data_IF_635037881762
#
_entry.id   IF_635037881762
#
_cell.length_a   1.000
_cell.length_b   1.000
_cell.length_c   1.000
_cell.angle_alpha   90.00
_cell.angle_beta   90.00
_cell.angle_gamma   90.00
#
_symmetry.space_group_name_H-M   'P 1'
#
loop_
_entity.id
_entity.type
_entity.pdbx_description
1 polymer ?
#
# COMPACT_ATOMS: atom_id res chain seq x y z
N UNK A 1 6.10 -8.07 5.42
CA UNK A 1 4.96 -9.40 5.64
C UNK A 1 4.20 -9.21 3.93
N UNK A 2 4.07 -10.25 3.23
CA UNK A 2 3.32 -10.10 1.71
C UNK A 2 2.02 -11.68 2.43
N UNK A 3 0.84 -10.49 2.14
CA UNK A 3 0.11 -11.56 2.22
C UNK A 3 -1.19 -11.29 0.83
N UNK A 4 -2.63 -12.53 0.87
CA UNK A 4 -3.03 -12.26 -0.44
C UNK A 4 -4.62 -12.61 0.11
N UNK A 5 -5.62 -11.83 -0.47
CA UNK A 5 -7.15 -12.15 -0.74
C UNK A 5 -7.22 -12.94 -2.03
N UNK A 6 -8.63 -12.49 -2.39
CA UNK A 6 -8.87 -13.16 -3.34
C UNK A 6 -9.16 -12.22 -4.62
N UNK A 7 -8.89 -10.65 -4.38
CA UNK A 7 -8.57 -9.77 -5.06
C UNK A 7 -7.47 -9.04 -5.15
N UNK A 8 -6.60 -8.97 -4.20
CA UNK A 8 -5.51 -8.02 -3.66
C UNK A 8 -4.38 -8.35 -3.23
N UNK A 9 -3.36 -8.58 -3.52
CA UNK A 9 -1.86 -8.65 -2.80
C UNK A 9 -1.48 -7.31 -1.69
N UNK A 10 -1.07 -7.53 -0.76
CA UNK A 10 -0.67 -6.87 0.16
C UNK A 10 0.81 -6.89 0.26
N UNK A 11 1.50 -5.90 0.35
CA UNK A 11 3.08 -5.56 1.11
C UNK A 11 3.61 -4.82 1.60
N UNK A 12 3.86 -5.62 3.33
CA UNK A 12 4.34 -4.50 4.54
C UNK A 12 6.03 -4.50 4.65
N UNK A 13 6.31 -3.22 4.68
CA UNK A 13 7.41 -3.49 5.66
C UNK A 13 7.30 -3.84 7.24
N UNK A 14 8.41 -3.93 7.74
CA UNK A 14 8.70 -3.64 9.09
C UNK A 14 8.61 -2.23 9.81
N UNK A 15 7.97 -2.21 10.57
CA UNK A 15 8.36 -0.78 11.45
C UNK A 15 8.98 -0.79 11.96
N UNK A 16 10.17 0.39 11.25
CA UNK A 16 11.54 1.35 12.02
C UNK A 16 11.33 1.22 13.50
N UNK A 17 10.48 1.90 14.09
CA UNK A 17 10.04 2.16 15.53
C UNK A 17 9.92 1.53 16.19
N UNK A 18 9.36 -0.19 15.99
CA UNK A 18 9.18 -1.28 16.88
C UNK A 18 9.60 -2.23 16.61
N UNK A 19 10.38 -2.68 15.25
CA UNK A 19 10.70 -3.77 14.81
C UNK A 19 10.31 -4.91 14.53
N UNK A 20 8.59 -4.56 14.55
CA UNK A 20 7.71 -5.86 13.97
C UNK A 20 6.91 -4.71 13.26
N UNK A 21 5.85 -6.15 12.56
CA UNK A 21 5.09 -5.31 11.71
C UNK A 21 3.65 -4.50 12.31
N UNK A 22 3.61 -3.14 11.35
CA UNK A 22 1.98 -2.65 12.50
C UNK A 22 1.15 -3.42 12.12
N UNK A 23 0.40 -3.84 13.31
CA UNK A 23 -1.09 -3.90 13.31
C UNK A 23 -2.23 -3.16 12.70
N UNK A 24 -2.13 -1.67 13.06
CA UNK A 24 -2.96 -0.54 12.30
C UNK A 24 -2.90 -0.52 11.45
N UNK A 25 -1.47 -0.66 10.58
CA UNK A 25 -1.62 -0.53 9.22
C UNK A 25 -1.92 -1.19 8.37
N UNK A 26 -1.72 -2.56 8.93
CA UNK A 26 -2.42 -3.42 8.30
C UNK A 26 -4.05 -3.74 8.47
N UNK A 27 -4.61 -3.21 9.60
CA UNK A 27 -6.24 -3.09 9.60
C UNK A 27 -6.63 -2.20 8.84
N UNK A 28 -5.74 -0.87 8.79
CA UNK A 28 -6.39 0.96 7.67
C UNK A 28 -6.29 -0.45 6.27
N UNK A 29 -5.27 -1.02 5.83
CA UNK A 29 -5.23 -0.89 4.28
C UNK A 29 -6.40 -2.04 3.86
N UNK A 30 -6.51 -3.07 4.93
CA UNK A 30 -8.03 -3.44 4.72
C UNK A 30 -9.22 -2.87 4.53
N UNK A 31 -9.54 -2.34 5.52
CA UNK A 31 -10.50 -1.14 5.63
C UNK A 31 -10.66 -0.60 4.34
N UNK A 32 -9.07 -0.06 3.61
CA UNK A 32 -9.41 0.80 2.23
C UNK A 32 -9.44 -0.13 1.58
N UNK A 33 -9.06 -1.07 1.03
CA UNK A 33 -9.37 -2.30 -0.04
C UNK A 33 -10.86 -1.97 0.04
N UNK A 34 -11.51 -2.39 1.24
CA UNK A 34 -13.18 -2.75 1.47
C UNK A 34 -13.87 -1.67 0.33
N UNK A 35 -13.26 0.08 1.15
CA UNK A 35 -13.67 1.05 0.77
C UNK A 35 -13.44 1.12 -0.77
N UNK A 36 -12.48 1.00 -1.34
CA UNK A 36 -12.35 1.34 -2.66
C UNK A 36 -13.06 0.34 -3.76
N UNK A 37 -12.94 -0.99 -3.35
CA UNK A 37 -14.03 -1.89 -4.16
C UNK A 37 -15.45 -1.94 -4.00
N UNK A 38 -15.69 -0.96 -2.93
CA UNK A 38 -17.36 -0.42 -2.32
C UNK A 38 -17.78 0.89 -3.80
N UNK A 39 -16.63 1.46 -3.73
CA UNK A 39 -17.14 2.56 -4.22
C UNK A 39 -16.47 2.42 -5.90
N UNK A 40 -15.68 1.76 -6.61
CA UNK A 40 -15.21 1.50 -7.56
C UNK A 40 -16.02 1.28 -8.80
N UNK A 41 -17.21 0.65 -8.80
CA UNK A 41 -18.63 0.55 -9.73
C UNK A 41 -19.38 1.82 -9.87
N UNK A 42 -19.32 3.09 -8.85
CA UNK A 42 -20.26 3.73 -8.83
C UNK A 42 -18.87 5.45 -9.26
N UNK A 43 -17.50 4.78 -9.71
CA UNK A 43 -16.50 6.24 -9.80
C UNK A 43 -15.85 5.69 -11.11
N UNK A 44 -15.55 6.83 -11.40
CA UNK A 44 -14.39 6.80 -12.56
C UNK A 44 -13.41 5.91 -12.42
N UNK A 45 -12.30 5.65 -13.08
CA UNK A 45 -10.74 4.25 -13.10
C UNK A 45 -10.35 5.73 -12.62
N UNK A 46 -9.86 6.66 -12.62
CA UNK A 46 -9.30 7.70 -12.09
C UNK A 46 -9.29 8.44 -10.88
N UNK A 47 -10.85 7.96 -10.12
CA UNK A 47 -11.25 8.16 -9.08
C UNK A 47 -10.06 8.23 -7.74
N UNK A 48 -9.43 8.61 -6.99
CA UNK A 48 -8.58 8.87 -6.39
C UNK A 48 -9.33 9.60 -4.57
N UNK A 49 -8.88 8.55 -3.78
CA UNK A 49 -8.17 9.03 -2.31
C UNK A 49 -7.16 9.30 -1.64
N UNK A 50 -7.22 10.48 -1.11
CA UNK A 50 -5.40 10.96 -0.31
C UNK A 50 -6.39 11.50 1.09
N UNK A 51 -5.22 11.04 1.75
CA UNK A 51 -5.80 11.53 3.45
C UNK A 51 -4.42 11.50 4.44
N UNK A 52 -4.63 11.16 5.61
CA UNK A 52 -4.36 11.28 6.22
C UNK A 52 -5.12 10.64 7.66
N UNK A 53 -4.09 9.93 8.01
CA UNK A 53 -5.31 9.66 9.80
C UNK A 53 -3.73 9.15 10.99
N UNK A 54 -4.07 9.05 11.95
CA UNK A 54 -3.45 8.83 13.10
C UNK A 54 -3.91 7.27 13.78
N UNK A 55 -2.37 6.47 13.75
CA UNK A 55 -2.61 5.03 14.24
C UNK A 55 -2.74 5.14 15.85
N UNK A 56 -3.46 4.44 16.27
CA UNK A 56 -3.19 4.65 17.74
C UNK A 56 -2.49 3.31 18.45
N UNK A 57 -1.97 2.67 17.31
CA UNK A 57 -1.09 1.67 18.21
C UNK A 57 0.32 2.05 18.61
N UNK A 58 0.34 2.57 18.53
CA UNK A 58 1.74 2.92 17.91
C UNK A 58 2.06 3.88 19.72
N UNK A 59 3.23 3.97 20.81
CA UNK A 59 2.91 4.73 21.94
C UNK A 59 3.52 6.20 21.84
N UNK A 60 4.17 6.68 20.83
CA UNK A 60 4.23 7.19 20.59
C UNK A 60 3.65 8.32 19.84
N UNK A 61 2.09 8.09 19.03
CA UNK A 61 1.92 8.33 18.12
C UNK A 61 2.17 7.89 16.54
N UNK A 62 1.50 8.00 15.74
CA UNK A 62 1.87 7.11 14.57
C UNK A 62 0.84 7.50 13.42
N UNK A 63 1.19 9.42 12.95
CA UNK A 63 0.27 9.93 11.66
C UNK A 63 0.63 8.60 10.48
N UNK A 64 0.09 8.28 9.75
CA UNK A 64 -0.15 7.77 8.49
C UNK A 64 -0.65 8.83 7.65
N UNK A 65 -0.04 8.33 6.37
CA UNK A 65 -0.61 8.95 5.03
C UNK A 65 -0.97 8.25 3.81
N UNK A 66 -2.06 8.70 2.88
CA UNK A 66 -2.38 7.46 1.50
C UNK A 66 -2.90 7.90 1.01
N UNK A 67 -2.51 7.31 -0.08
CA UNK A 67 -3.49 7.25 -2.01
C UNK A 67 -4.14 6.32 -1.93
N UNK A 68 -5.18 6.33 -2.31
CA UNK A 68 -6.08 5.03 -2.89
C UNK A 68 -6.28 5.43 -3.84
N UNK A 69 -6.07 4.46 -4.89
CA UNK A 69 -6.76 4.22 -6.90
C UNK A 69 -7.27 2.94 -6.69
N UNK A 70 -8.05 2.63 -7.31
CA UNK A 70 -8.22 1.06 -7.70
C UNK A 70 -7.77 0.13 -8.28
N UNK A 71 -6.77 0.38 -8.45
CA UNK A 71 -5.35 -0.66 -8.75
C UNK A 71 -4.65 -1.21 -7.89
N UNK A 72 -4.39 0.53 -7.08
CA UNK A 72 -3.37 0.37 -5.99
C UNK A 72 -3.37 1.33 -4.92
N UNK A 73 -2.92 1.21 -3.71
CA UNK A 73 -3.22 1.59 -2.52
C UNK A 73 -1.82 1.95 -1.76
N UNK A 74 -1.76 2.87 -1.29
CA UNK A 74 -0.58 3.31 -0.75
C UNK A 74 -0.64 3.89 0.70
N UNK A 75 0.45 3.25 1.57
CA UNK A 75 0.25 3.85 3.29
C UNK A 75 0.98 3.97 3.78
N UNK A 76 1.43 5.45 4.30
CA UNK A 76 3.25 5.86 4.53
C UNK A 76 3.20 5.95 6.30
N UNK A 77 3.72 6.04 7.05
CA UNK A 77 3.48 5.91 8.41
C UNK A 77 4.63 6.80 9.16
N UNK A 78 4.20 7.70 9.95
CA UNK A 78 5.82 8.69 10.82
C UNK A 78 6.61 9.48 9.51
N UNK A 79 5.48 9.76 8.54
CA UNK A 79 6.22 10.98 7.72
C UNK A 79 5.87 12.08 8.04
N UNK A 80 6.49 13.07 7.97
CA UNK A 80 6.12 14.61 7.91
C UNK A 80 5.02 15.25 7.28
N UNK A 81 4.19 16.00 7.55
CA UNK A 81 2.56 16.62 6.52
C UNK A 81 3.64 17.22 5.74
N UNK A 82 4.50 17.88 5.17
CA UNK A 82 5.22 18.88 4.71
C UNK A 82 6.00 18.11 3.69
N UNK A 83 5.76 16.73 3.62
CA UNK A 83 6.39 15.96 2.53
C UNK A 83 5.38 15.57 1.24
N UNK A 84 5.79 16.13 -0.03
CA UNK A 84 5.00 16.22 -1.14
C UNK A 84 4.69 14.41 -1.59
N UNK A 85 3.34 14.07 -1.97
CA UNK A 85 2.95 13.03 -1.61
C UNK A 85 3.41 12.34 -3.27
N UNK A 86 3.93 13.04 -4.17
CA UNK A 86 5.51 12.25 -4.96
C UNK A 86 6.20 12.14 -4.73
N UNK A 87 6.96 12.53 -3.55
CA UNK A 87 8.29 11.96 -3.20
C UNK A 87 8.21 11.17 -2.10
N UNK A 88 6.54 10.33 -1.46
CA UNK A 88 6.18 9.21 -1.04
C UNK A 88 6.05 8.21 -1.56
N UNK A 89 5.66 8.70 -3.10
CA UNK A 89 5.14 7.56 -4.08
C UNK A 89 6.56 7.11 -4.92
N UNK A 90 7.27 7.92 -4.99
CA UNK A 90 8.85 7.52 -5.77
C UNK A 90 9.05 6.79 -4.90
N UNK A 91 9.05 7.59 -3.45
CA UNK A 91 9.67 5.91 -2.34
C UNK A 91 9.36 5.05 -2.15
N UNK A 92 8.38 5.05 -2.75
CA UNK A 92 7.33 3.75 -2.66
C UNK A 92 7.53 2.52 -3.75
N UNK A 93 7.71 3.05 -4.99
CA UNK A 93 7.82 2.85 -5.81
C UNK A 93 9.94 1.99 -5.91
N UNK A 94 10.66 3.00 -5.18
CA UNK A 94 11.79 2.14 -4.94
C UNK A 94 11.64 0.89 -4.36
N UNK A 95 10.73 0.78 -3.25
CA UNK A 95 10.75 -0.02 -1.83
C UNK A 95 9.40 -1.73 -2.64
N UNK A 96 8.60 -1.09 -3.39
CA UNK A 96 7.79 -2.32 -3.76
C UNK A 96 7.69 -2.11 -4.82
N UNK A 97 8.00 -1.48 -5.89
CA UNK A 97 8.02 -1.60 -7.54
C UNK A 97 9.04 -2.62 -8.44
N UNK A 98 8.60 -3.18 -9.14
CA UNK A 98 9.37 -4.33 -9.95
C UNK A 98 11.16 -3.61 -10.12
N UNK A 99 10.94 -3.03 -10.54
CA UNK A 99 12.55 -2.18 -11.32
C UNK A 99 13.09 -1.72 -9.86
N UNK A 100 14.83 -2.06 -10.13
CA UNK A 100 15.53 -1.56 -9.51
C UNK A 100 15.88 -0.53 -9.51
N UNK A 101 15.30 0.66 -8.85
CA UNK A 101 15.52 1.98 -8.80
C UNK A 101 16.57 2.79 -7.52
N UNK A 102 17.43 3.84 -8.11
CA UNK A 102 18.30 3.88 -7.17
C UNK A 102 18.00 5.03 -6.66
N UNK A 103 17.83 5.74 -5.68
CA UNK A 103 18.30 7.38 -4.92
C UNK A 103 19.15 7.42 -4.21
N UNK A 104 19.32 8.63 -3.65
CA UNK A 104 20.47 9.17 -2.85
C UNK A 104 19.97 8.68 -1.46
N UNK A 105 20.88 8.64 -0.15
CA UNK A 105 20.41 8.73 1.05
C UNK A 105 19.65 9.94 1.31
N UNK A 106 19.91 10.82 0.90
CA UNK A 106 19.34 12.14 1.54
C UNK A 106 17.39 12.12 0.47
N UNK A 107 17.35 11.13 -0.11
CA UNK A 107 15.80 11.70 -1.36
C UNK A 107 15.00 11.90 -0.39
N UNK A 108 14.59 11.49 0.85
CA UNK A 108 13.83 11.57 1.89
C UNK A 108 14.82 11.61 3.62
N UNK A 109 13.86 12.68 4.04
CA UNK A 109 14.55 13.55 4.70
C UNK A 109 14.26 12.66 6.17
N UNK A 110 13.01 13.04 5.98
CA UNK A 110 12.21 11.41 7.22
C UNK A 110 11.56 10.46 6.41
N UNK A 111 12.03 9.56 6.41
CA UNK A 111 11.72 8.43 5.74
C UNK A 111 10.58 7.58 6.55
N UNK A 112 9.15 6.99 6.03
CA UNK A 112 8.21 6.21 6.27
C UNK A 112 8.80 5.48 7.16
N UNK A 113 8.24 5.23 8.73
CA UNK A 113 8.42 4.31 9.62
C UNK A 113 8.27 2.90 9.33
N UNK A 114 7.01 2.71 9.05
CA UNK A 114 6.71 1.66 8.13
C UNK A 114 5.93 2.29 6.43
N UNK A 115 5.68 0.97 5.83
CA UNK A 115 4.82 1.32 4.62
C UNK A 115 4.23 0.17 3.90
N UNK A 116 3.20 0.29 3.55
CA UNK A 116 2.17 -1.05 3.23
C UNK A 116 1.71 -0.53 1.47
N UNK A 117 1.73 -1.59 0.59
CA UNK A 117 1.60 -1.18 -0.43
C UNK A 117 0.50 -2.67 -1.40
N UNK A 118 -0.62 -2.02 -1.54
CA UNK A 118 -2.05 -3.02 -2.08
C UNK A 118 -2.29 -2.85 -3.54
N UNK A 119 -2.30 -4.06 -3.93
CA UNK A 119 -2.30 -4.34 -5.87
C UNK A 119 -3.59 -5.13 -5.90
N UNK A 120 -4.30 -4.64 -7.03
CA UNK A 120 -5.15 -5.93 -7.23
C UNK A 120 -4.54 -6.87 -7.85
N UNK A 121 -5.34 -7.90 -7.60
CA UNK A 121 -4.99 -9.28 -8.10
C UNK A 121 -6.00 -9.33 -9.71
N UNK A 122 -5.39 -9.97 -10.92
CA UNK A 122 -6.15 -10.34 -11.78
C UNK A 122 -7.26 -10.96 -11.24
N UNK A 123 -8.39 -11.35 -11.94
CA UNK A 123 -9.12 -12.21 -11.56
C UNK A 123 -8.86 -13.94 -11.95
N UNK A 124 -8.50 -14.97 -10.95
CA UNK A 124 -8.66 -16.34 -10.90
C UNK A 124 -8.42 -16.74 -12.59
N UNK A 125 -7.94 -17.32 -13.70
CA UNK A 125 -8.48 -17.50 -14.54
C UNK A 125 -8.67 -19.16 -14.32
N UNK A 126 -10.08 -19.26 -13.45
CA UNK A 126 -10.67 -21.07 -13.82
C UNK A 126 -10.62 -21.05 -15.55
N UNK A 127 -10.04 -22.26 -15.85
CA UNK A 127 -10.13 -23.35 -16.94
C UNK A 127 -9.03 -23.27 -18.40
N UNK A 128 -7.58 -23.97 -18.21
CA UNK A 128 -7.68 -24.26 -19.81
C UNK A 128 -8.09 -25.86 -19.50
N UNK A 129 -8.93 -26.51 -19.68
CA UNK A 129 -8.58 -27.84 -19.61
C UNK A 129 -7.71 -28.57 -20.67
N UNK A 130 -6.83 -29.41 -19.55
CA UNK A 130 -5.76 -30.30 -20.30
C UNK A 130 -6.54 -30.80 -21.65
N UNK A 131 -6.58 -30.92 -22.92
CA UNK A 131 -7.28 -31.36 -23.87
C UNK A 131 -5.79 -32.70 -23.91
N UNK A 132 -6.02 -33.85 -23.90
CA UNK A 132 -5.35 -35.24 -23.85
C UNK A 132 -5.46 -35.14 -25.91
N UNK A 133 -4.93 -35.25 -26.49
CA UNK A 133 -4.45 -35.81 -28.23
C UNK A 133 -4.54 -37.28 -28.22
N UNK A 134 -5.47 -37.94 -28.49
CA UNK A 134 -5.50 -39.25 -28.93
C UNK A 134 -4.71 -39.30 -30.24
#
# INVERSE_FOLDING_TARGET
MIWKTKTHEFTASVCQRTGKPCPALAQMARAMAEAMATATPATSKTFEVEGTSDLTHCTEGCTARFRAQSEQIRVYCGTSTDTPTEKLDAYGDMMFGPEFIQKSAGFLSEPPCAMLDVSTLPPRSDSIPYQVSA
#
